data_IF_144609729518
#
_entry.id   IF_144609729518
#
_cell.length_a   1.000
_cell.length_b   1.000
_cell.length_c   1.000
_cell.angle_alpha   90.00
_cell.angle_beta   90.00
_cell.angle_gamma   90.00
#
_symmetry.space_group_name_H-M   'P 1'
#
loop_
_entity.id
_entity.type
_entity.pdbx_description
1 polymer ?
#
# COMPACT_ATOMS: atom_id res chain seq x y z
N UNK A 1 -6.76 1.70 15.36
CA UNK A 1 -7.57 1.95 14.45
C UNK A 1 -8.59 3.02 14.50
N UNK A 2 -8.17 3.63 13.12
CA UNK A 2 -9.06 4.93 13.15
C UNK A 2 -10.73 4.35 12.94
N UNK A 3 -11.17 5.48 14.01
CA UNK A 3 -12.92 5.11 13.54
C UNK A 3 -13.73 5.57 12.46
N UNK A 4 -13.44 6.74 12.30
CA UNK A 4 -13.82 7.35 10.97
C UNK A 4 -13.31 8.03 10.08
N UNK A 5 -13.12 8.00 9.06
CA UNK A 5 -12.23 9.16 7.69
C UNK A 5 -13.16 10.42 7.70
N UNK A 6 -12.92 11.76 7.92
CA UNK A 6 -13.58 12.38 7.56
C UNK A 6 -12.91 13.13 6.46
N UNK A 7 -13.40 13.22 5.37
CA UNK A 7 -12.93 13.99 4.36
C UNK A 7 -13.37 15.17 3.90
N UNK A 8 -12.51 16.18 4.13
CA UNK A 8 -12.10 17.71 3.52
C UNK A 8 -11.75 18.62 2.48
N UNK A 9 -12.40 19.66 2.11
CA UNK A 9 -12.35 19.95 0.57
C UNK A 9 -11.46 21.75 1.24
N UNK A 10 -10.11 21.68 0.91
CA UNK A 10 -9.06 22.50 1.30
C UNK A 10 -8.30 23.30 0.07
N UNK A 11 -8.96 24.91 0.33
CA UNK A 11 -7.78 25.34 -0.18
C UNK A 11 -6.41 25.19 -0.61
N UNK A 12 -5.17 25.41 -1.88
CA UNK A 12 -3.88 24.84 -1.59
C UNK A 12 -3.50 25.59 -1.18
N UNK A 13 -3.59 26.73 -0.89
CA UNK A 13 -2.23 27.28 0.16
C UNK A 13 -2.13 27.14 1.78
N UNK A 14 -3.42 25.87 2.01
CA UNK A 14 -3.38 25.29 3.59
C UNK A 14 -3.56 23.77 3.38
N UNK A 15 -2.63 23.49 2.46
CA UNK A 15 -2.38 22.25 2.01
C UNK A 15 -1.14 21.50 2.89
N UNK A 16 -0.10 22.64 3.05
CA UNK A 16 1.16 22.22 3.81
C UNK A 16 0.70 22.17 5.56
N UNK A 17 -0.22 22.88 6.09
CA UNK A 17 -0.61 23.21 7.15
C UNK A 17 -1.34 22.03 7.67
N UNK A 18 -2.28 21.38 6.90
CA UNK A 18 -3.09 20.25 6.76
C UNK A 18 -2.07 18.79 6.85
N UNK A 19 -1.11 18.64 5.87
CA UNK A 19 -0.97 17.65 5.63
C UNK A 19 0.67 17.94 5.03
N UNK A 20 1.30 18.32 6.27
CA UNK A 20 2.58 18.83 6.09
C UNK A 20 3.71 17.64 5.07
N UNK A 21 3.39 17.10 5.36
CA UNK A 21 4.47 15.85 5.21
C UNK A 21 4.33 15.08 3.35
N UNK A 22 2.81 15.26 3.08
CA UNK A 22 2.01 15.18 1.69
C UNK A 22 3.19 14.56 1.11
N UNK A 23 4.09 15.91 0.43
CA UNK A 23 4.93 15.99 -0.28
C UNK A 23 6.11 14.93 -0.66
N UNK A 24 6.55 14.24 0.78
CA UNK A 24 7.98 13.35 1.35
C UNK A 24 6.57 12.32 0.72
N UNK A 25 6.00 12.03 1.54
CA UNK A 25 5.00 10.86 1.37
C UNK A 25 4.93 10.51 -0.04
N UNK A 26 4.77 11.08 -0.85
CA UNK A 26 4.66 11.38 -2.14
C UNK A 26 5.84 10.62 -3.10
N UNK A 27 7.02 11.49 -2.92
CA UNK A 27 8.32 11.26 -3.24
C UNK A 27 8.83 9.98 -2.86
N UNK A 28 8.44 9.34 -1.51
CA UNK A 28 8.97 8.09 -1.04
C UNK A 28 7.87 6.94 -1.26
N UNK A 29 6.93 7.26 -2.21
CA UNK A 29 5.71 6.23 -2.93
C UNK A 29 6.56 5.91 -4.30
N UNK A 30 6.78 7.50 -4.96
CA UNK A 30 7.48 7.03 -6.34
C UNK A 30 8.48 6.40 -6.21
N UNK A 31 9.26 6.86 -5.40
CA UNK A 31 11.17 5.86 -4.87
C UNK A 31 10.90 4.32 -5.24
N UNK A 32 9.59 3.91 -3.91
CA UNK A 32 9.26 2.26 -3.82
C UNK A 32 9.10 1.74 -5.23
N UNK A 33 8.20 2.72 -5.76
CA UNK A 33 7.25 1.80 -7.20
C UNK A 33 8.44 1.94 -8.31
N UNK A 34 9.39 2.87 -8.48
CA UNK A 34 10.13 2.34 -9.22
C UNK A 34 11.32 1.55 -8.62
N UNK A 35 12.02 1.65 -7.31
CA UNK A 35 13.13 0.72 -6.89
C UNK A 35 12.38 -1.21 -6.89
N UNK A 36 10.84 -1.20 -6.96
CA UNK A 36 10.34 -2.25 -6.46
C UNK A 36 9.83 -3.19 -7.86
N UNK A 37 9.27 -1.94 -8.58
CA UNK A 37 8.78 -2.95 -9.73
C UNK A 37 9.11 -2.68 -10.88
N UNK A 38 9.47 -3.48 -11.50
CA UNK A 38 10.13 -3.68 -13.03
C UNK A 38 9.09 -2.79 -13.83
N UNK A 39 7.72 -2.82 -14.04
CA UNK A 39 6.33 -2.37 -14.88
C UNK A 39 5.35 -2.14 -13.91
N UNK A 40 5.03 -1.22 -13.74
CA UNK A 40 3.96 -0.12 -13.21
C UNK A 40 2.62 -0.41 -14.01
N UNK A 41 1.79 -1.22 -14.18
CA UNK A 41 0.53 -2.00 -14.58
C UNK A 41 -0.43 -1.08 -13.47
N UNK A 42 -1.46 -0.34 -14.39
CA UNK A 42 -2.41 0.74 -13.44
C UNK A 42 -3.22 0.07 -13.15
N UNK A 43 -3.99 -1.60 -13.63
CA UNK A 43 -4.31 -2.76 -12.49
C UNK A 43 -4.19 -3.14 -11.11
N UNK A 44 -3.06 -3.21 -11.33
CA UNK A 44 -2.51 -3.22 -9.31
C UNK A 44 -2.15 -1.73 -8.40
N UNK A 45 -2.47 -0.77 -9.06
CA UNK A 45 -2.45 0.53 -8.72
C UNK A 45 -2.31 0.70 -7.18
N UNK A 46 -3.73 0.50 -6.87
CA UNK A 46 -4.30 0.02 -5.59
C UNK A 46 -3.35 -0.92 -4.60
N UNK A 47 -2.80 -2.11 -5.05
CA UNK A 47 -2.19 -2.91 -4.50
C UNK A 47 -0.59 -2.30 -4.09
N UNK A 48 0.01 -1.68 -5.14
CA UNK A 48 1.42 -1.08 -5.07
C UNK A 48 1.27 -0.13 -3.63
N UNK A 49 -0.21 0.82 -3.93
CA UNK A 49 -0.22 2.09 -2.37
C UNK A 49 -0.69 0.95 -1.24
N UNK A 50 -1.00 0.44 -1.08
CA UNK A 50 -1.38 -0.98 -0.10
C UNK A 50 0.38 -1.32 0.51
N UNK A 51 0.86 -1.76 -0.65
CA UNK A 51 2.41 -2.10 0.33
C UNK A 51 3.19 -1.13 0.66
N UNK A 52 2.91 -0.03 -0.41
CA UNK A 52 3.42 1.50 0.24
C UNK A 52 3.01 1.88 2.13
N UNK A 53 1.55 1.53 2.01
CA UNK A 53 1.26 1.95 3.42
C UNK A 53 1.39 1.01 4.46
N UNK A 54 1.55 -0.11 4.20
CA UNK A 54 1.93 -1.47 4.83
C UNK A 54 3.28 -1.21 5.33
N UNK A 55 3.97 -0.76 4.19
CA UNK A 55 5.55 -0.71 4.70
C UNK A 55 6.07 0.43 5.79
N UNK A 56 5.14 1.91 5.20
CA UNK A 56 5.66 2.93 5.92
C UNK A 56 4.62 3.16 6.96
N UNK A 57 3.42 2.43 7.37
CA UNK A 57 3.04 1.88 8.59
C UNK A 57 4.01 1.15 9.66
N UNK A 58 4.93 0.34 9.24
CA UNK A 58 5.24 -0.70 9.96
C UNK A 58 6.64 -0.26 9.98
N UNK A 59 7.50 1.17 9.70
CA UNK A 59 8.83 1.17 9.61
C UNK A 59 9.86 1.26 10.67
N UNK A 60 8.54 2.01 11.65
CA UNK A 60 9.63 1.68 13.25
C UNK A 60 9.52 -0.10 14.08
N UNK A 61 8.63 -0.21 13.37
CA UNK A 61 8.69 -2.48 14.34
C UNK A 61 9.52 -2.59 14.48
N UNK A 62 10.81 -3.00 14.50
CA UNK A 62 12.13 -3.36 14.76
C UNK A 62 12.11 -4.56 14.35
N UNK A 63 12.76 -5.56 14.85
CA UNK A 63 12.58 -6.74 15.25
C UNK A 63 10.87 -7.89 15.10
N UNK A 64 10.17 -7.05 15.66
CA UNK A 64 8.58 -7.18 15.56
C UNK A 64 8.45 -7.42 14.20
N UNK A 65 8.64 -7.06 13.22
CA UNK A 65 8.34 -6.89 12.33
C UNK A 65 8.38 -8.47 11.16
N UNK A 66 9.24 -9.55 11.86
CA UNK A 66 8.72 -10.83 11.49
C UNK A 66 7.87 -11.34 12.02
N UNK A 67 8.05 -11.37 13.15
CA UNK A 67 7.07 -12.68 14.37
C UNK A 67 5.41 -12.01 13.94
N UNK A 68 5.00 -10.81 13.32
CA UNK A 68 4.41 -10.14 13.31
C UNK A 68 3.43 -10.71 11.75
N UNK A 69 4.51 -10.86 10.91
CA UNK A 69 4.39 -11.09 9.65
C UNK A 69 3.66 -12.97 9.81
N UNK A 70 4.59 -13.53 10.68
CA UNK A 70 4.51 -15.08 10.70
C UNK A 70 3.23 -14.97 11.53
N UNK A 71 2.59 -14.49 12.47
CA UNK A 71 1.49 -14.49 12.63
C UNK A 71 0.28 -14.56 11.86
N UNK A 72 0.31 -13.26 11.06
CA UNK A 72 -0.52 -13.16 10.11
C UNK A 72 -0.47 -13.77 8.90
N UNK A 73 0.47 -14.34 8.58
CA UNK A 73 0.49 -15.39 7.31
C UNK A 73 -0.30 -16.75 7.74
N UNK A 74 -0.44 -17.17 9.03
CA UNK A 74 -0.85 -17.89 10.02
C UNK A 74 -2.51 -18.28 9.90
N UNK A 75 -2.65 -16.68 10.54
CA UNK A 75 -3.82 -16.59 11.15
C UNK A 75 -5.05 -16.37 10.36
N UNK A 76 -4.64 -16.13 8.78
CA UNK A 76 -5.55 -15.15 7.94
C UNK A 76 -6.05 -16.26 6.93
N UNK A 77 -7.42 -16.44 7.43
CA UNK A 77 -8.25 -17.17 6.57
C UNK A 77 -7.96 -16.42 4.79
N UNK A 78 -7.47 -17.66 4.39
CA UNK A 78 -7.62 -17.31 2.85
C UNK A 78 -8.64 -17.42 2.01
N UNK A 79 -9.31 -16.21 1.57
CA UNK A 79 -10.79 -15.98 0.51
C UNK A 79 -10.07 -15.92 -0.69
N UNK A 80 -8.64 -16.61 -1.18
CA UNK A 80 -8.47 -16.64 -2.48
C UNK A 80 -9.22 -17.58 -3.00
N UNK A 81 -9.87 -18.12 -3.43
CA UNK A 81 -10.36 -19.11 -4.90
C UNK A 81 -9.29 -18.77 -5.77
N UNK A 82 -8.48 -19.87 -6.01
CA UNK A 82 -7.63 -19.90 -7.29
C UNK A 82 -8.58 -19.82 -8.52
N UNK A 83 -8.04 -18.27 -8.94
CA UNK A 83 -8.67 -18.04 -10.24
C UNK A 83 -7.92 -19.35 -11.34
N UNK A 84 -8.49 -19.91 -11.79
CA UNK A 84 -7.53 -20.56 -12.99
C UNK A 84 -7.94 -19.90 -13.94
N UNK A 85 -6.29 -18.80 -14.47
CA UNK A 85 -6.28 -18.56 -15.86
C UNK A 85 -6.13 -19.38 -16.54
N UNK A 86 -7.14 -19.94 -17.20
CA UNK A 86 -7.68 -20.62 -18.57
C UNK A 86 -6.61 -20.04 -19.47
N UNK A 87 -5.21 -21.22 -19.75
CA UNK A 87 -4.58 -20.78 -20.85
C UNK A 87 -5.21 -21.21 -22.52
N UNK A 88 -6.19 -21.44 -22.63
CA UNK A 88 -7.17 -21.25 -23.53
C UNK A 88 -6.58 -20.44 -24.67
N UNK A 89 -7.43 -19.20 -24.07
CA UNK A 89 -7.56 -18.05 -24.74
C UNK A 89 -6.38 -16.92 -24.75
N UNK A 90 -5.40 -17.49 -25.35
CA UNK A 90 -3.93 -17.12 -26.21
C UNK A 90 -4.35 -17.53 -28.15
N UNK A 91 -5.21 -17.03 -28.66
CA UNK A 91 -5.55 -17.45 -30.03
C UNK A 91 -4.77 -15.87 -30.78
#
# INVERSE_FOLDING_TARGET
>A
HVKSHDAQVVKPADLPKILPWVHIAIGNVKRLLLDTHHQLKKVYLQYYLNEFCYKFNRRYFGEKLFDRLVTVAVTYPTDFKSKIYNRTVCG
#
